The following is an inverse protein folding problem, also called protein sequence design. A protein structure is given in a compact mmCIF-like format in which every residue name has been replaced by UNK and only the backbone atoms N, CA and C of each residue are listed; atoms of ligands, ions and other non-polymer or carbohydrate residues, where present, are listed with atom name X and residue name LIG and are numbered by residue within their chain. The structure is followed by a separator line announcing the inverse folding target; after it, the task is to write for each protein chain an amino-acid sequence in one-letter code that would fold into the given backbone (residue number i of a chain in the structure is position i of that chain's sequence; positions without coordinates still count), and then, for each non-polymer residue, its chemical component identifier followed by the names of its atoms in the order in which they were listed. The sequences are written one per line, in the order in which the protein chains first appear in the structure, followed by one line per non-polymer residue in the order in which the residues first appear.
data_IF_974793275022
#
_entry.id   IF_974793275022
#
_cell.length_a   1.000
_cell.length_b   1.000
_cell.length_c   1.000
_cell.angle_alpha   90.00
_cell.angle_beta   90.00
_cell.angle_gamma   90.00
#
_symmetry.space_group_name_H-M   'P 1'
#
loop_
_entity.id
_entity.type
_entity.pdbx_description
1 polymer ?
#
# COMPACT_ATOMS: atom_id res chain seq x y z
N UNK A 1 -23.93 17.04 -14.43
CA UNK A 1 -22.98 16.33 -13.51
C UNK A 1 -23.42 16.02 -12.66
N UNK A 2 -23.96 14.67 -11.32
CA UNK A 2 -24.14 15.04 -10.49
C UNK A 2 -23.39 15.52 -9.22
N UNK A 3 -24.10 16.71 -8.48
CA UNK A 3 -23.00 16.80 -7.49
C UNK A 3 -23.16 16.72 -6.68
N UNK A 4 -22.99 15.20 -6.30
CA UNK A 4 -23.47 14.56 -5.00
C UNK A 4 -23.15 15.25 -3.31
N UNK A 5 -24.32 15.21 -2.61
CA UNK A 5 -24.54 15.89 -1.31
C UNK A 5 -22.59 15.51 -0.74
N UNK A 6 -22.45 17.10 0.11
CA UNK A 6 -20.98 16.50 0.55
C UNK A 6 -20.68 16.34 1.59
N UNK A 7 -21.76 15.91 2.14
CA UNK A 7 -21.97 14.58 3.37
C UNK A 7 -22.05 13.12 2.68
N UNK A 8 -22.26 13.06 1.74
CA UNK A 8 -22.27 11.41 0.78
C UNK A 8 -21.09 11.23 0.54
N UNK A 9 -20.17 12.30 -0.19
CA UNK A 9 -19.08 12.46 -0.61
C UNK A 9 -18.32 12.17 0.16
N UNK A 10 -18.31 12.51 1.95
CA UNK A 10 -17.03 12.47 3.03
C UNK A 10 -17.20 10.62 2.96
N UNK A 11 -18.63 10.58 3.41
CA UNK A 11 -18.89 8.72 3.59
C UNK A 11 -18.34 8.55 2.78
N UNK A 12 -18.85 8.31 1.00
CA UNK A 12 -17.93 7.50 0.46
C UNK A 12 -16.43 7.28 0.55
N UNK A 13 -15.72 8.78 0.83
CA UNK A 13 -14.34 8.65 1.04
C UNK A 13 -13.81 8.03 2.23
N UNK A 14 -14.48 8.13 3.16
CA UNK A 14 -14.09 7.38 5.04
C UNK A 14 -14.46 5.45 4.17
N UNK A 15 -15.64 4.82 4.08
CA UNK A 15 -15.56 3.52 3.52
C UNK A 15 -15.00 3.22 2.47
N UNK A 16 -14.39 4.43 1.60
CA UNK A 16 -13.37 3.34 0.27
C UNK A 16 -12.16 3.41 0.90
N UNK A 17 -11.59 4.39 1.93
CA UNK A 17 -10.25 3.97 2.88
C UNK A 17 -10.46 2.45 3.48
N UNK A 18 -11.63 2.35 4.08
CA UNK A 18 -12.05 1.43 5.19
C UNK A 18 -11.49 0.11 4.26
N UNK A 19 -12.28 0.45 2.97
CA UNK A 19 -12.40 -0.89 2.09
C UNK A 19 -11.17 -0.83 1.84
N UNK A 20 -9.97 -0.16 1.17
CA UNK A 20 -8.59 -0.42 0.68
C UNK A 20 -7.91 -0.81 2.17
N UNK A 21 -8.09 -0.62 3.52
CA UNK A 21 -7.38 -1.02 4.21
C UNK A 21 -7.65 -2.38 4.69
N UNK A 22 -9.19 -2.83 4.84
CA UNK A 22 -9.77 -4.12 4.77
C UNK A 22 -9.10 -5.19 3.88
N UNK A 23 -8.86 -5.23 2.60
CA UNK A 23 -8.33 -5.53 1.71
C UNK A 23 -6.48 -6.00 1.79
N UNK A 24 -5.90 -4.71 2.66
CA UNK A 24 -4.48 -4.38 2.91
C UNK A 24 -4.35 -5.91 3.78
N UNK A 25 -5.33 -5.77 4.64
CA UNK A 25 -5.52 -6.39 6.19
C UNK A 25 -5.19 -8.20 5.39
N UNK A 26 -6.46 -8.57 4.74
CA UNK A 26 -6.11 -9.52 3.93
C UNK A 26 -5.40 -10.42 2.84
N UNK A 27 -4.45 -9.37 2.31
CA UNK A 27 -3.78 -9.19 1.32
C UNK A 27 -2.00 -9.67 2.27
N UNK A 28 -2.02 -9.18 3.58
CA UNK A 28 -1.28 -9.39 4.48
C UNK A 28 -1.18 -10.94 5.34
N UNK A 29 -2.65 -10.73 5.55
CA UNK A 29 -3.00 -12.59 6.41
C UNK A 29 -2.49 -13.19 5.35
N UNK A 30 -3.12 -13.31 4.30
CA UNK A 30 -2.53 -14.84 3.88
C UNK A 30 -1.44 -14.78 2.65
N UNK A 31 -0.49 -13.68 2.54
CA UNK A 31 0.93 -13.65 2.83
C UNK A 31 1.40 -14.35 4.15
N UNK A 32 1.18 -13.72 4.88
CA UNK A 32 1.96 -14.32 6.15
C UNK A 32 1.38 -15.43 6.71
N UNK A 33 0.47 -15.58 6.15
CA UNK A 33 -0.05 -17.33 6.72
C UNK A 33 0.55 -18.65 5.93
N UNK A 34 0.88 -17.99 4.36
CA UNK A 34 1.66 -18.81 3.81
C UNK A 34 3.30 -19.11 4.14
N UNK A 35 3.81 -17.67 4.43
CA UNK A 35 4.76 -17.17 4.85
C UNK A 35 5.50 -18.38 6.18
N UNK A 36 4.64 -18.14 7.18
CA UNK A 36 5.39 -18.75 8.67
C UNK A 36 4.38 -19.50 9.10
N UNK A 37 3.27 -19.92 8.77
CA UNK A 37 2.13 -21.52 9.05
C UNK A 37 2.91 -22.61 8.26
N UNK A 38 3.50 -22.84 9.36
CA UNK A 38 4.30 -24.74 8.68
C UNK A 38 3.07 -25.83 9.47
N UNK A 39 1.83 -26.01 8.79
CA UNK A 39 1.23 -26.65 9.00
C UNK A 39 -0.28 -25.94 9.66
N UNK A 40 -0.86 -27.05 10.22
CA UNK A 40 -2.26 -26.87 10.90
C UNK A 40 -1.77 -26.50 12.48
N UNK A 41 -1.97 -25.15 12.84
CA UNK A 41 -2.15 -24.69 14.21
C UNK A 41 -3.04 -25.62 15.20
N UNK A 42 -2.49 -26.07 16.68
CA UNK A 42 -3.21 -25.98 17.74
C UNK A 42 -4.03 -24.87 17.92
N UNK A 43 -4.67 -25.25 19.22
CA UNK A 43 -5.73 -24.47 19.95
C UNK A 43 -5.24 -23.09 19.95
N UNK A 44 -3.75 -22.88 19.95
CA UNK A 44 -3.22 -21.43 19.88
C UNK A 44 -2.04 -21.39 19.27
N UNK A 45 -1.66 -20.22 19.01
CA UNK A 45 -0.39 -20.36 17.52
C UNK A 45 0.53 -20.52 18.68
N UNK A 46 1.90 -21.10 18.09
CA UNK A 46 2.78 -21.33 19.08
C UNK A 46 3.81 -20.01 19.16
N UNK A 47 4.28 -19.94 19.78
CA UNK A 47 5.85 -18.19 20.24
C UNK A 47 6.11 -18.14 18.94
N UNK A 48 6.88 -19.45 18.23
CA UNK A 48 7.48 -18.71 17.13
C UNK A 48 6.85 -18.62 15.96
N UNK A 49 5.65 -18.65 15.76
CA UNK A 49 4.47 -18.64 14.63
C UNK A 49 4.04 -17.17 14.89
N UNK A 50 3.86 -17.09 16.10
CA UNK A 50 3.40 -15.34 17.07
C UNK A 50 4.43 -14.43 16.26
N UNK A 51 5.71 -14.88 16.48
CA UNK A 51 6.99 -13.90 16.28
C UNK A 51 7.12 -13.97 14.69
N UNK A 52 6.90 -14.94 13.77
CA UNK A 52 6.93 -14.97 12.64
C UNK A 52 5.96 -14.02 12.14
N UNK A 53 4.71 -14.26 12.51
CA UNK A 53 3.43 -13.38 11.78
C UNK A 53 3.86 -11.80 12.38
N UNK A 54 3.92 -11.56 13.16
CA UNK A 54 4.51 -10.32 13.79
C UNK A 54 5.67 -9.22 12.70
N UNK A 55 6.21 -10.57 12.56
CA UNK A 55 7.96 -9.64 11.85
C UNK A 55 7.60 -9.60 10.58
N UNK A 56 6.87 -10.50 9.59
CA UNK A 56 6.31 -10.67 8.04
C UNK A 56 5.66 -9.59 7.67
N UNK A 57 4.16 -9.11 8.76
CA UNK A 57 3.11 -8.05 9.27
C UNK A 57 4.69 -6.59 8.47
N UNK A 58 5.41 -6.44 9.87
CA UNK A 58 6.25 -5.47 9.53
C UNK A 58 7.56 -5.47 8.37
N UNK A 59 7.84 -6.61 8.05
CA UNK A 59 9.18 -6.15 7.06
C UNK A 59 7.88 -6.32 5.82
N UNK A 60 7.05 -6.72 5.67
CA UNK A 60 6.29 -6.75 3.86
C UNK A 60 5.67 -4.84 3.90
N UNK A 61 5.26 -4.15 4.84
CA UNK A 61 5.01 -3.12 5.20
C UNK A 61 6.45 -2.15 4.38
N UNK A 62 7.46 -2.00 4.95
CA UNK A 62 8.51 -1.65 5.18
C UNK A 62 9.37 -1.91 3.82
N UNK A 63 9.02 -3.36 2.79
CA UNK A 63 9.43 -3.61 1.94
C UNK A 63 8.51 -2.72 0.46
N UNK A 64 7.10 -2.24 1.19
CA UNK A 64 6.16 -1.92 0.27
C UNK A 64 6.51 -0.66 -0.06
N UNK A 65 6.60 0.26 1.34
CA UNK A 65 6.97 1.67 1.65
C UNK A 65 8.08 1.76 0.44
N UNK A 66 9.24 0.92 0.87
CA UNK A 66 10.58 1.31 0.87
C UNK A 66 10.57 1.50 -1.23
N UNK A 67 9.71 0.53 -1.84
CA UNK A 67 9.77 0.25 -3.02
C UNK A 67 8.76 1.27 -4.11
N UNK A 68 7.79 1.83 -3.14
CA UNK A 68 6.91 2.95 -3.37
C UNK A 68 7.74 4.32 -3.16
N UNK A 69 8.74 4.63 -2.22
CA UNK A 69 9.30 5.58 -2.20
C UNK A 69 10.56 6.11 -3.15
N UNK A 70 10.87 4.83 -3.58
CA UNK A 70 11.59 4.45 -5.14
C UNK A 70 10.98 5.11 -5.85
N UNK A 71 10.39 4.30 -6.18
CA UNK A 71 8.87 4.66 -7.96
C UNK A 71 9.08 6.60 -8.09
N UNK A 72 8.17 7.01 -6.62
CA UNK A 72 8.02 8.16 -6.49
C UNK A 72 9.16 9.01 -6.71
N UNK A 73 10.21 8.55 -6.08
CA UNK A 73 11.67 9.86 -6.48
C UNK A 73 11.87 9.14 -7.78
N UNK A 74 12.08 8.14 -8.47
CA UNK A 74 11.84 8.03 -9.59
C UNK A 74 11.11 8.90 -10.90
N UNK A 75 10.07 8.81 -10.62
CA UNK A 75 8.76 9.42 -10.99
C UNK A 75 9.10 10.90 -11.04
N UNK A 76 9.32 11.38 -10.18
CA UNK A 76 9.23 12.76 -9.94
C UNK A 76 10.53 13.02 -10.91
N UNK A 77 11.96 12.51 -10.83
CA UNK A 77 12.89 12.73 -11.92
C UNK A 77 12.47 12.73 -12.75
N UNK A 78 12.40 11.42 -13.03
CA UNK A 78 11.65 11.67 -15.00
C UNK A 78 10.77 12.67 -15.15
N UNK A 79 9.53 13.33 -14.37
CA UNK A 79 9.00 14.43 -14.60
C UNK A 79 9.76 15.87 -14.41
N UNK A 80 10.78 16.04 -14.08
CA UNK A 80 12.08 17.05 -13.63
C UNK A 80 12.53 17.43 -15.47
N UNK A 81 13.11 16.06 -15.87
CA UNK A 81 13.39 16.08 -17.28
C UNK A 81 12.49 16.21 -18.44
N UNK A 82 11.14 15.93 -18.35
CA UNK A 82 10.04 16.23 -19.11
C UNK A 82 9.76 17.55 -19.20
N UNK A 83 9.69 18.35 -17.86
CA UNK A 83 9.61 19.62 -17.67
C UNK A 83 10.95 20.69 -18.82
N UNK A 84 11.82 19.99 -18.33
CA UNK A 84 13.35 20.49 -19.51
C UNK A 84 13.26 20.19 -20.62
N UNK A 85 12.71 19.33 -21.44
CA UNK A 85 12.28 19.41 -22.52
C UNK A 85 11.10 20.16 -23.36
N UNK A 86 10.40 20.05 -22.02
CA UNK A 86 9.18 21.22 -22.70
C UNK A 86 9.42 22.71 -22.97
N UNK A 87 10.72 22.84 -21.60
CA UNK A 87 11.32 24.32 -21.56
C UNK A 87 11.85 24.42 -22.81
N UNK A 88 12.43 23.93 -23.64
CA UNK A 88 13.32 24.48 -24.59
C UNK A 88 12.85 25.15 -25.76
N UNK A 89 11.11 25.13 -26.17
CA UNK A 89 10.54 25.36 -26.86
C UNK A 89 10.04 26.88 -26.18
N UNK A 90 11.42 28.04 -25.96
CA UNK A 90 10.65 29.29 -26.06
C UNK A 90 10.17 29.61 -27.74
N UNK A 91 9.14 30.21 -27.23
CA UNK A 91 8.13 30.73 -28.43
C UNK A 91 8.56 32.22 -28.82
N UNK A 92 9.65 32.33 -29.62
CA UNK A 92 9.31 33.42 -30.51
C UNK A 92 8.40 33.30 -31.12
#
# INVERSE_FOLDING_TARGET
MAEGDPQLQRMIAIETQKQEFQQRIHDLTEKCWDTCMLGVPGQRLDRKTETCIGQCVQRFIDASNFVVNRLEKEGQANLRQAQDETGGFKWQ
#
